data_IF_569118104366
#
_entry.id   IF_569118104366
#
_cell.length_a   1.000
_cell.length_b   1.000
_cell.length_c   1.000
_cell.angle_alpha   90.00
_cell.angle_beta   90.00
_cell.angle_gamma   90.00
#
_symmetry.space_group_name_H-M   'P 1'
#
loop_
_entity.id
_entity.type
_entity.pdbx_description
1 polymer ?
#
# COMPACT_ATOMS: atom_id res chain seq x y z
N UNK A 1 6.39 9.42 5.22
CA UNK A 1 5.44 9.73 5.38
C UNK A 1 4.77 8.46 4.18
N UNK A 2 4.23 7.55 5.25
CA UNK A 2 4.50 5.91 4.70
C UNK A 2 3.26 5.27 5.09
N UNK A 3 2.42 6.00 5.93
CA UNK A 3 1.29 5.09 6.81
C UNK A 3 -0.10 5.54 6.54
N UNK A 4 0.12 6.71 5.69
CA UNK A 4 -1.26 7.25 5.62
C UNK A 4 -1.79 7.45 4.36
N UNK A 5 -2.37 7.68 3.43
CA UNK A 5 -3.11 7.55 2.19
C UNK A 5 -4.15 9.13 2.54
N UNK A 6 -3.60 10.26 2.71
CA UNK A 6 -4.48 12.00 2.52
C UNK A 6 -6.00 11.43 2.35
N UNK A 7 -6.58 10.10 1.74
CA UNK A 7 -7.66 9.62 0.99
C UNK A 7 -8.34 9.18 2.24
N UNK A 8 -7.95 8.64 3.00
CA UNK A 8 -8.89 8.28 4.10
C UNK A 8 -8.07 8.89 5.58
N UNK A 9 -9.11 10.12 5.34
CA UNK A 9 -8.81 11.46 6.83
C UNK A 9 -9.81 11.58 7.42
N UNK A 10 -10.63 11.97 8.28
CA UNK A 10 -11.64 12.75 8.82
C UNK A 10 -11.74 14.29 8.37
N UNK A 11 -13.54 14.38 7.87
CA UNK A 11 -13.82 15.56 7.40
C UNK A 11 -13.89 16.59 8.80
N UNK A 12 -13.21 18.03 8.33
CA UNK A 12 -13.16 18.85 9.35
C UNK A 12 -11.75 19.19 9.39
N UNK A 13 -11.42 19.84 10.74
CA UNK A 13 -10.17 20.55 11.49
C UNK A 13 -9.36 19.41 11.21
N UNK A 14 -9.52 18.71 11.32
CA UNK A 14 -8.22 17.21 11.83
C UNK A 14 -8.32 16.62 9.95
N UNK A 15 -8.75 17.17 8.98
CA UNK A 15 -8.19 16.62 7.69
C UNK A 15 -6.70 17.02 7.39
N UNK A 16 -6.09 15.66 6.82
CA UNK A 16 -4.67 15.19 6.99
C UNK A 16 -3.75 15.03 7.96
N UNK A 17 -4.20 15.24 9.16
CA UNK A 17 -3.72 15.02 10.64
C UNK A 17 -3.70 13.61 11.06
N UNK A 18 -4.75 12.92 10.53
CA UNK A 18 -5.04 11.89 11.50
C UNK A 18 -5.53 10.73 10.23
N UNK A 19 -4.23 9.55 9.96
CA UNK A 19 -4.57 9.11 9.23
C UNK A 19 -4.77 7.52 9.45
N UNK A 20 -5.28 6.94 8.30
CA UNK A 20 -5.02 4.91 8.64
C UNK A 20 -3.52 4.21 8.42
N UNK A 21 -3.91 3.17 8.51
CA UNK A 21 -2.31 2.44 8.19
C UNK A 21 -3.00 1.85 6.49
N UNK A 22 -1.81 2.22 6.37
CA UNK A 22 -1.90 0.91 4.68
C UNK A 22 -2.06 -0.64 4.91
N UNK A 23 -2.29 -0.87 3.86
CA UNK A 23 -2.32 -2.21 3.60
C UNK A 23 -0.78 -2.85 3.89
N UNK A 24 -0.84 -3.95 4.09
CA UNK A 24 0.55 -4.93 4.74
C UNK A 24 1.70 -3.60 5.68
N UNK A 25 1.21 -2.70 5.79
CA UNK A 25 1.73 -2.31 7.44
C UNK A 25 1.24 -3.36 8.42
N UNK A 26 2.86 -3.35 9.22
CA UNK A 26 2.52 -3.87 10.34
C UNK A 26 3.37 -2.75 11.56
N UNK A 27 2.85 -3.49 12.89
CA UNK A 27 4.21 -3.07 14.14
C UNK A 27 4.87 -4.00 14.13
N UNK A 28 6.38 -3.71 14.33
CA UNK A 28 7.96 -4.18 15.17
C UNK A 28 7.50 -4.30 16.57
N UNK A 29 8.50 -5.37 17.26
CA UNK A 29 8.28 -5.42 18.30
C UNK A 29 8.48 -4.39 19.43
N UNK A 30 9.30 -3.53 19.02
CA UNK A 30 9.71 -2.33 19.23
C UNK A 30 8.79 -1.04 18.94
N UNK A 31 7.16 -1.36 18.82
CA UNK A 31 6.27 -0.24 18.40
C UNK A 31 6.33 0.35 17.29
N UNK A 32 7.35 0.47 15.93
CA UNK A 32 7.49 1.24 15.37
C UNK A 32 6.67 0.49 14.27
N UNK A 33 5.92 1.48 13.04
CA UNK A 33 5.70 1.04 11.91
C UNK A 33 6.83 0.36 10.93
N UNK A 34 6.51 -0.58 10.33
CA UNK A 34 7.22 -0.45 9.00
C UNK A 34 6.51 -1.60 8.29
N UNK A 35 7.10 -1.58 6.61
CA UNK A 35 6.27 -1.75 5.51
C UNK A 35 7.06 -2.66 5.07
N UNK A 36 6.57 -3.62 4.10
CA UNK A 36 7.19 -4.78 3.66
C UNK A 36 7.87 -4.26 2.31
N UNK A 37 9.13 -4.84 1.78
CA UNK A 37 9.38 -4.46 0.03
C UNK A 37 10.48 -5.57 -0.30
N UNK A 38 10.52 -5.76 -1.82
CA UNK A 38 11.47 -6.78 -2.06
C UNK A 38 12.70 -5.98 -2.57
N UNK A 39 14.08 -6.75 -2.39
CA UNK A 39 15.53 -6.09 -2.14
C UNK A 39 15.44 -6.25 -4.34
N UNK A 40 16.54 -4.68 -4.01
CA UNK A 40 16.65 -5.18 -5.77
C UNK A 40 18.40 -4.91 -5.77
N UNK A 41 19.13 -6.00 -6.57
CA UNK A 41 20.79 -5.66 -6.70
C UNK A 41 20.92 -6.14 -7.79
N UNK A 42 21.73 -4.99 -8.87
CA UNK A 42 21.71 -4.68 -9.54
C UNK A 42 20.93 -4.25 -11.03
N UNK A 43 19.67 -4.06 -10.64
CA UNK A 43 18.56 -3.96 -11.08
C UNK A 43 17.81 -5.24 -11.31
N UNK A 44 18.10 -6.34 -10.67
CA UNK A 44 17.38 -7.80 -10.47
C UNK A 44 16.76 -7.68 -8.87
N UNK A 45 15.01 -7.63 -9.19
CA UNK A 45 14.13 -7.56 -8.37
C UNK A 45 14.52 -8.93 -7.40
N UNK A 46 14.74 -9.46 -6.26
CA UNK A 46 15.02 -10.50 -5.49
C UNK A 46 13.69 -10.88 -5.03
N UNK A 47 12.70 -11.64 -5.48
CA UNK A 47 11.03 -11.85 -4.83
C UNK A 47 11.45 -13.83 -4.63
N UNK A 48 12.27 -14.02 -4.13
CA UNK A 48 12.74 -15.43 -4.04
C UNK A 48 12.79 -15.15 -2.16
N UNK A 49 11.60 -15.51 -1.28
CA UNK A 49 11.87 -15.46 -0.11
C UNK A 49 10.78 -14.37 0.50
N UNK A 50 11.40 -14.15 2.09
CA UNK A 50 10.08 -13.03 2.90
C UNK A 50 10.85 -12.07 2.44
N UNK A 51 9.47 -10.81 2.12
CA UNK A 51 9.76 -9.83 2.20
C UNK A 51 11.29 -8.85 2.79
N UNK A 52 11.32 -7.66 3.03
CA UNK A 52 12.45 -7.35 3.96
C UNK A 52 11.39 -6.15 4.86
N UNK A 53 10.84 -6.16 5.75
CA UNK A 53 10.49 -4.68 6.56
C UNK A 53 11.46 -3.95 6.88
N UNK A 54 11.01 -2.58 6.08
CA UNK A 54 11.50 -1.48 6.75
C UNK A 54 10.83 -0.58 7.55
N UNK A 55 11.40 0.06 8.41
CA UNK A 55 11.01 1.34 9.54
C UNK A 55 10.93 2.68 8.79
N UNK A 56 10.35 3.65 9.14
CA UNK A 56 10.67 5.06 8.28
C UNK A 56 12.11 5.14 8.00
N UNK A 57 12.60 5.45 9.27
CA UNK A 57 14.17 5.85 9.48
C UNK A 57 15.10 5.46 8.58
N UNK A 58 14.91 3.80 8.88
CA UNK A 58 16.21 2.75 7.39
C UNK A 58 15.43 3.21 6.08
N UNK A 59 14.27 3.34 5.78
CA UNK A 59 13.75 3.82 4.74
C UNK A 59 14.50 4.98 3.94
N UNK A 60 14.28 6.07 4.81
CA UNK A 60 14.79 7.41 4.59
C UNK A 60 16.58 7.14 3.54
N UNK A 61 17.34 6.23 4.11
CA UNK A 61 18.62 5.14 3.56
C UNK A 61 18.45 5.11 2.37
N UNK A 62 17.68 4.33 1.91
CA UNK A 62 17.43 3.56 0.45
C UNK A 62 16.59 4.53 -0.55
N UNK A 63 16.90 4.15 -1.83
CA UNK A 63 16.40 4.03 -2.71
C UNK A 63 14.85 3.24 -3.57
N UNK A 64 13.47 4.15 -3.05
CA UNK A 64 12.86 2.68 -3.37
C UNK A 64 11.96 3.03 -4.52
N UNK A 65 11.82 1.97 -5.44
CA UNK A 65 11.03 2.29 -6.58
C UNK A 65 9.65 1.79 -6.23
N UNK A 66 8.51 2.56 -7.05
CA UNK A 66 7.07 1.97 -6.97
C UNK A 66 7.23 0.54 -7.29
N UNK A 67 5.91 0.20 -7.17
CA UNK A 67 5.72 -1.61 -7.26
C UNK A 67 5.00 -1.48 -8.95
N UNK A 68 4.97 -0.62 -9.60
CA UNK A 68 4.34 -0.32 -10.95
C UNK A 68 5.02 -0.26 -12.19
N UNK A 69 6.20 -0.63 -11.90
CA UNK A 69 7.88 -0.80 -12.92
C UNK A 69 7.96 -1.91 -13.09
N UNK A 70 7.75 -2.30 -14.41
CA UNK A 70 7.77 -3.47 -15.25
C UNK A 70 9.04 -4.05 -14.97
N UNK A 71 8.90 -5.46 -14.87
CA UNK A 71 10.40 -6.68 -14.95
C UNK A 71 10.05 -7.17 -16.07
N UNK A 72 10.99 -7.92 -16.74
CA UNK A 72 10.82 -8.96 -17.44
C UNK A 72 10.50 -9.94 -16.77
N UNK A 73 10.48 -11.28 -17.12
CA UNK A 73 10.36 -12.51 -17.10
C UNK A 73 11.31 -13.42 -15.90
N UNK A 74 12.64 -12.45 -15.72
CA UNK A 74 14.05 -13.02 -14.90
C UNK A 74 13.94 -12.21 -13.88
N UNK A 75 12.63 -11.19 -13.27
CA UNK A 75 12.57 -9.75 -12.86
C UNK A 75 13.97 -9.10 -12.59
N UNK A 76 14.20 -8.88 -13.87
CA UNK A 76 15.08 -7.33 -14.15
C UNK A 76 13.79 -6.42 -14.44
N UNK A 77 14.27 -5.17 -13.72
CA UNK A 77 14.02 -3.91 -14.05
C UNK A 77 14.22 -3.08 -15.57
N UNK A 78 13.16 -3.28 -16.51
CA UNK A 78 13.07 -3.07 -17.84
C UNK A 78 13.39 -1.45 -18.43
N UNK A 79 13.28 -0.36 -17.57
CA UNK A 79 13.62 1.06 -18.03
C UNK A 79 14.60 1.72 -17.69
N UNK A 80 15.36 2.21 -18.59
CA UNK A 80 16.18 2.75 -18.30
C UNK A 80 16.61 3.60 -17.22
N UNK A 81 15.80 4.21 -17.13
CA UNK A 81 15.15 5.36 -15.93
C UNK A 81 14.39 4.77 -15.13
N UNK A 82 14.61 5.05 -13.76
CA UNK A 82 13.57 4.90 -12.72
C UNK A 82 13.34 5.40 -11.83
N UNK A 83 11.88 6.36 -11.39
CA UNK A 83 11.79 7.28 -10.67
C UNK A 83 11.76 6.91 -9.51
N UNK A 84 12.54 7.20 -8.24
CA UNK A 84 12.47 6.63 -6.99
C UNK A 84 12.27 7.47 -5.75
N UNK A 85 12.12 6.97 -4.39
CA UNK A 85 12.07 7.86 -3.58
C UNK A 85 13.41 7.72 -2.78
N UNK A 86 14.08 8.95 -2.42
CA UNK A 86 15.01 8.66 -2.16
C UNK A 86 15.11 9.89 -0.83
N UNK A 87 14.86 9.45 0.78
CA UNK A 87 14.74 10.41 1.42
C UNK A 87 13.19 11.33 1.40
N UNK A 88 13.11 12.54 0.99
CA UNK A 88 11.46 13.08 1.16
C UNK A 88 11.47 13.49 -0.60
N UNK A 89 12.43 13.26 -1.68
CA UNK A 89 12.65 14.02 -3.05
C UNK A 89 12.19 12.53 -3.86
N UNK A 90 11.96 12.82 -4.57
CA UNK A 90 11.43 12.12 -5.98
C UNK A 90 12.69 12.45 -6.95
N UNK A 91 13.37 11.11 -6.96
CA UNK A 91 14.77 11.52 -8.08
C UNK A 91 14.91 10.41 -9.03
N UNK A 92 15.32 10.47 -10.36
CA UNK A 92 15.47 9.60 -11.34
C UNK A 92 16.80 9.43 -11.12
N UNK A 93 16.45 7.26 -11.34
CA UNK A 93 18.04 6.88 -11.18
C UNK A 93 18.01 5.40 -12.46
N UNK A 94 19.02 5.35 -12.38
CA UNK A 94 19.52 4.16 -13.23
C UNK A 94 18.79 2.44 -12.52
N UNK A 95 18.60 1.41 -13.25
CA UNK A 95 18.24 0.22 -12.29
C UNK A 95 18.99 -0.14 -11.46
N UNK A 96 20.08 -0.47 -11.81
CA UNK A 96 21.41 -0.61 -10.52
C UNK A 96 21.63 -0.15 -9.63
N UNK A 97 20.66 1.34 -9.39
CA UNK A 97 20.92 1.76 -8.34
C UNK A 97 19.75 2.09 -7.43
N UNK A 98 18.52 1.36 -7.94
CA UNK A 98 18.46 0.91 -7.26
C UNK A 98 18.30 0.14 -6.10
N UNK A 99 17.80 0.28 -4.50
CA UNK A 99 17.61 -1.00 -3.94
C UNK A 99 16.24 -1.16 -2.86
N UNK A 100 15.74 -0.83 -2.89
CA UNK A 100 14.23 -1.59 -2.91
C UNK A 100 13.10 -1.61 -3.98
N UNK A 101 12.15 -2.36 -3.95
CA UNK A 101 10.93 -1.93 -4.97
C UNK A 101 9.66 -2.82 -3.82
N UNK A 102 8.94 -1.79 -4.10
CA UNK A 102 7.59 -1.66 -3.13
C UNK A 102 6.54 -2.66 -3.66
N UNK A 103 6.42 -3.90 -2.74
CA UNK A 103 5.74 -5.13 -3.20
C UNK A 103 4.76 -5.25 -4.20
N UNK A 104 3.73 -4.49 -3.79
CA UNK A 104 2.64 -3.76 -4.53
C UNK A 104 1.66 -2.42 -4.81
N UNK A 105 1.30 -1.81 -5.84
CA UNK A 105 0.57 -0.88 -5.76
C UNK A 105 -0.71 -0.33 -4.70
N UNK A 106 -0.78 -1.90 -4.42
CA UNK A 106 -2.40 -1.77 -3.32
C UNK A 106 -1.24 -1.55 -1.88
N UNK A 107 -0.58 -1.24 -1.83
CA UNK A 107 1.00 -0.80 -0.56
C UNK A 107 0.35 0.27 -0.19
N UNK A 108 0.05 1.39 -1.11
CA UNK A 108 -0.36 2.66 -0.90
C UNK A 108 -1.59 3.19 -0.37
N UNK A 109 -2.23 2.28 -0.39
CA UNK A 109 -3.85 2.25 -0.07
C UNK A 109 -4.14 1.88 1.57
N UNK A 110 -5.59 2.37 1.96
CA UNK A 110 -5.86 1.64 3.20
C UNK A 110 -6.26 0.97 3.23
N UNK A 111 -6.81 -0.19 4.18
CA UNK A 111 -8.12 -1.53 4.04
C UNK A 111 -9.71 -0.62 3.50
N UNK A 112 -9.59 0.14 4.31
CA UNK A 112 -11.16 0.62 3.72
C UNK A 112 -11.23 1.09 2.44
N UNK A 113 -10.12 1.77 1.55
CA UNK A 113 -9.88 2.29 0.18
C UNK A 113 -9.83 1.30 -0.82
N UNK A 114 -9.06 -0.06 -0.01
CA UNK A 114 -8.44 -0.97 -1.08
C UNK A 114 -10.03 -2.08 -1.60
N UNK A 115 -11.19 -1.90 -0.48
CA UNK A 115 -12.50 -2.49 -0.89
C UNK A 115 -13.29 -1.69 -1.71
N UNK A 116 -13.05 -0.61 -2.14
CA UNK A 116 -13.50 0.79 -2.99
C UNK A 116 -13.60 -0.20 -4.39
N UNK A 117 -14.58 -0.61 -5.01
CA UNK A 117 -14.30 -1.12 -6.27
C UNK A 117 -14.10 -0.05 -7.60
N UNK A 118 -13.18 -0.01 -8.74
CA UNK A 118 -13.33 0.73 -9.45
C UNK A 118 -12.42 1.92 -8.84
N UNK A 119 -11.51 1.82 -8.20
CA UNK A 119 -10.94 2.83 -7.03
C UNK A 119 -10.04 4.41 -8.12
N UNK A 120 -9.53 3.62 -8.89
CA UNK A 120 -8.25 4.84 -9.73
C UNK A 120 -9.56 5.52 -10.54
N UNK A 121 -10.74 5.01 -10.35
CA UNK A 121 -11.82 6.26 -11.51
C UNK A 121 -12.31 7.00 -10.97
N UNK A 122 -12.81 7.00 -9.49
CA UNK A 122 -13.24 7.62 -8.32
C UNK A 122 -12.53 8.90 -8.13
N UNK A 123 -13.00 10.31 -8.41
CA UNK A 123 -12.75 11.38 -7.18
C UNK A 123 -12.17 11.42 -5.79
N UNK A 124 -10.95 12.20 -5.38
CA UNK A 124 -9.84 11.97 -4.07
C UNK A 124 -11.20 12.22 -3.34
N UNK A 125 -12.29 13.08 -3.64
CA UNK A 125 -13.56 13.42 -2.48
C UNK A 125 -14.51 12.81 -2.03
N UNK A 126 -14.96 11.81 -3.27
CA UNK A 126 -15.77 11.23 -3.32
C UNK A 126 -15.36 9.66 -2.60
N UNK A 127 -13.84 9.42 -2.81
CA UNK A 127 -13.28 8.49 -2.46
C UNK A 127 -13.22 8.49 -0.65
N UNK A 128 -13.16 9.92 -0.26
CA UNK A 128 -12.44 10.02 0.59
C UNK A 128 -14.03 9.80 1.60
N UNK A 129 -15.24 10.41 1.16
CA UNK A 129 -16.74 10.28 1.94
C UNK A 129 -16.72 8.87 1.61
N UNK A 130 -16.43 7.97 0.84
CA UNK A 130 -16.95 6.67 0.88
C UNK A 130 -16.04 5.68 1.89
N UNK A 131 -14.77 6.40 2.47
CA UNK A 131 -13.97 5.44 2.89
C UNK A 131 -14.79 5.92 4.38
N UNK A 132 -15.38 7.23 4.54
CA UNK A 132 -15.41 7.35 6.08
C UNK A 132 -17.09 6.98 5.96
N UNK A 133 -17.25 6.43 5.08
CA UNK A 133 -19.00 6.49 5.63
C UNK A 133 -18.83 4.28 5.51
N UNK A 134 -17.83 3.83 4.71
CA UNK A 134 -17.41 2.35 5.31
C UNK A 134 -17.45 1.87 6.65
N UNK A 135 -17.07 2.63 7.74
CA UNK A 135 -16.91 3.08 9.24
C UNK A 135 -18.42 2.86 9.55
N UNK A 136 -19.10 3.50 9.47
CA UNK A 136 -20.18 3.61 9.78
C UNK A 136 -21.71 3.18 9.21
N UNK A 137 -20.89 1.62 8.36
CA UNK A 137 -22.19 0.90 8.09
C UNK A 137 -22.47 0.06 8.82
N UNK A 138 -23.77 -0.51 8.55
CA UNK A 138 -24.53 -1.61 9.72
C UNK A 138 -24.76 -2.95 8.88
N UNK A 139 -24.52 -3.88 9.88
CA UNK A 139 -24.78 -4.82 9.37
C UNK A 139 -26.23 -5.52 8.85
N UNK A 140 -26.48 -5.99 8.11
CA UNK A 140 -27.59 -6.62 7.68
C UNK A 140 -28.47 -7.56 7.65
N UNK A 141 -29.89 -7.64 8.03
CA UNK A 141 -30.06 -8.62 8.76
C UNK A 141 -29.91 -10.27 8.07
N UNK A 142 -29.84 -10.32 6.02
CA UNK A 142 -29.33 -10.95 5.57
C UNK A 142 -28.53 -10.40 4.69
N UNK A 143 -27.50 -10.62 4.92
CA UNK A 143 -26.16 -10.34 4.04
C UNK A 143 -26.02 -11.06 2.21
N UNK A 144 -26.15 -9.99 1.60
CA UNK A 144 -26.01 -11.16 0.28
C UNK A 144 -24.46 -10.58 -0.13
N UNK A 145 -23.76 -11.61 -1.02
CA UNK A 145 -22.45 -11.42 -1.59
C UNK A 145 -22.56 -10.05 -2.51
N UNK A 146 -21.50 -9.30 -2.58
CA UNK A 146 -21.92 -8.37 -3.44
C UNK A 146 -21.20 -8.44 -4.88
N UNK A 147 -22.00 -8.04 -6.13
CA UNK A 147 -22.07 -8.25 -7.26
C UNK A 147 -20.86 -7.68 -7.96
N UNK A 148 -20.23 -6.69 -7.83
CA UNK A 148 -19.21 -5.74 -7.77
C UNK A 148 -18.52 -5.76 -6.53
N UNK A 149 -16.76 -6.36 -6.81
CA UNK A 149 -16.16 -6.30 -5.38
C UNK A 149 -14.75 -6.61 -5.99
N UNK A 150 -13.68 -6.05 -4.99
CA UNK A 150 -12.52 -5.87 -5.05
C UNK A 150 -11.36 -7.58 -4.94
N UNK A 151 -11.93 -8.04 -4.61
CA UNK A 151 -11.86 -9.73 -4.54
C UNK A 151 -10.76 -9.97 -3.28
N UNK A 152 -10.79 -9.04 -2.79
CA UNK A 152 -9.90 -8.82 -0.86
C UNK A 152 -10.78 -8.44 0.03
N UNK A 153 -12.45 -8.85 -0.10
CA UNK A 153 -13.46 -9.06 1.11
C UNK A 153 -12.95 -9.94 1.52
N UNK A 154 -13.23 -11.10 1.04
CA UNK A 154 -12.69 -12.57 2.22
C UNK A 154 -11.47 -12.38 2.64
N UNK A 155 -10.71 -12.29 2.37
CA UNK A 155 -9.19 -12.39 3.15
C UNK A 155 -9.29 -10.78 4.02
N UNK A 156 -9.75 -10.01 3.98
CA UNK A 156 -10.08 -8.88 5.44
C UNK A 156 -10.96 -9.34 6.09
N UNK A 157 -11.92 -9.89 5.70
CA UNK A 157 -12.75 -10.73 6.41
C UNK A 157 -11.83 -11.88 7.51
N UNK A 158 -11.18 -12.85 7.06
CA UNK A 158 -10.55 -13.62 7.67
C UNK A 158 -9.75 -13.29 8.12
N UNK A 159 -8.70 -11.93 8.03
CA UNK A 159 -7.78 -11.64 9.06
C UNK A 159 -8.22 -10.65 10.29
N UNK A 160 -9.71 -10.05 9.88
CA UNK A 160 -10.46 -9.23 10.79
C UNK A 160 -11.04 -10.05 12.06
N UNK A 161 -10.62 -11.62 11.84
CA UNK A 161 -11.45 -12.54 12.70
C UNK A 161 -13.40 -12.33 12.56
N UNK A 162 -13.66 -11.83 11.54
CA UNK A 162 -14.96 -11.84 11.32
C UNK A 162 -15.64 -13.42 11.33
N UNK A 163 -15.08 -13.77 10.12
CA UNK A 163 -15.25 -15.19 9.63
C UNK A 163 -14.27 -16.31 10.06
N UNK A 164 -14.54 -17.37 10.41
CA UNK A 164 -13.89 -18.96 10.62
C UNK A 164 -13.19 -19.11 9.60
N UNK A 165 -11.65 -19.28 9.53
CA UNK A 165 -11.29 -20.11 8.21
C UNK A 165 -11.40 -21.24 8.43
#
# INVERSE_FOLDING_TARGET
MQTGLLIETPEGQNVGLIASLTTCARVNKSGFLETPFWRVINGKVLKTGLPIYLTADIEDLYKIAPADITTNSNNYLVKNIIPVRFKQDFINVAPWEVDFISISPIQVVSVAASLIPFFEHDDANRALMGSNMQRQSVPLLFPQKPIVGTGLEHQIAIDSGMTLS
#
